data_IF_067151440883
#
_entry.id   IF_067151440883
#
_cell.length_a   1.000
_cell.length_b   1.000
_cell.length_c   1.000
_cell.angle_alpha   90.00
_cell.angle_beta   90.00
_cell.angle_gamma   90.00
#
_symmetry.space_group_name_H-M   'P 1'
#
loop_
_entity.id
_entity.type
_entity.pdbx_description
1 polymer ?
#
# COMPACT_ATOMS: atom_id res chain seq x y z
N UNK A 1 -22.82 -2.90 2.39
CA UNK A 1 -21.78 -3.11 1.29
C UNK A 1 -20.53 -1.89 2.18
N UNK A 2 -19.68 -2.13 2.94
CA UNK A 2 -18.91 -1.10 3.33
C UNK A 2 -17.56 -1.04 3.27
N UNK A 3 -16.89 0.11 3.03
CA UNK A 3 -15.57 -0.34 2.52
C UNK A 3 -14.77 0.32 3.52
N UNK A 4 -13.93 -0.36 4.22
CA UNK A 4 -13.35 -0.26 5.41
C UNK A 4 -11.14 -0.02 5.04
N UNK A 5 -10.62 0.56 5.53
CA UNK A 5 -8.92 0.80 5.45
C UNK A 5 -8.22 0.17 6.52
N UNK A 6 -7.31 -0.54 6.34
CA UNK A 6 -6.96 -1.02 7.33
C UNK A 6 -5.34 -0.73 7.46
N UNK A 7 -4.75 -0.06 8.41
CA UNK A 7 -3.65 0.30 8.46
C UNK A 7 -2.56 0.04 9.51
N UNK A 8 -1.04 -0.51 9.59
CA UNK A 8 -0.84 -0.71 10.37
C UNK A 8 0.41 0.47 11.23
N UNK A 9 -0.51 1.09 12.20
CA UNK A 9 -0.24 2.03 12.59
C UNK A 9 1.44 1.92 13.45
N UNK A 10 2.66 2.56 13.11
CA UNK A 10 3.92 2.10 13.36
C UNK A 10 4.58 3.40 14.27
N UNK A 11 4.48 4.32 12.84
CA UNK A 11 5.31 5.50 12.85
C UNK A 11 4.82 6.81 12.76
N UNK A 12 4.70 8.02 13.76
CA UNK A 12 4.22 9.02 13.85
C UNK A 12 4.45 10.02 12.82
N UNK A 13 5.92 10.01 12.58
CA UNK A 13 6.23 11.13 11.25
C UNK A 13 5.92 10.99 10.25
N UNK A 14 6.27 9.50 9.82
CA UNK A 14 5.60 8.87 8.60
C UNK A 14 3.71 9.15 8.28
N UNK A 15 3.39 8.61 9.11
CA UNK A 15 2.18 8.15 9.37
C UNK A 15 0.90 9.66 9.42
N UNK A 16 1.77 10.96 10.06
CA UNK A 16 1.42 12.05 10.10
C UNK A 16 0.89 12.41 8.39
N UNK A 17 1.48 12.22 7.75
CA UNK A 17 1.15 12.32 6.13
C UNK A 17 0.07 11.61 5.47
N UNK A 18 0.35 10.04 5.58
CA UNK A 18 -0.72 9.17 5.23
C UNK A 18 -2.03 9.13 5.90
N UNK A 19 -2.18 9.83 7.18
CA UNK A 19 -3.19 10.18 7.78
C UNK A 19 -3.59 11.46 6.77
N UNK A 20 -3.41 12.56 6.50
CA UNK A 20 -4.25 13.47 6.02
C UNK A 20 -4.68 13.22 4.57
N UNK A 21 -4.43 12.60 4.11
CA UNK A 21 -5.03 11.46 2.62
C UNK A 21 -5.85 10.71 3.06
N UNK A 22 -5.72 9.89 4.00
CA UNK A 22 -7.12 8.88 4.99
C UNK A 22 -7.99 9.76 5.23
N UNK A 23 -7.71 11.06 5.94
CA UNK A 23 -8.94 11.95 6.55
C UNK A 23 -9.55 12.45 5.07
N UNK A 24 -9.02 12.71 4.23
CA UNK A 24 -9.82 12.99 2.99
C UNK A 24 -10.28 11.61 2.32
N UNK A 25 -9.81 10.77 2.31
CA UNK A 25 -10.63 9.62 1.89
C UNK A 25 -11.87 9.40 2.52
N UNK A 26 -12.15 9.76 3.81
CA UNK A 26 -13.00 9.99 4.73
C UNK A 26 -14.09 10.82 4.40
N UNK A 27 -13.48 12.19 4.04
CA UNK A 27 -14.51 12.92 3.83
C UNK A 27 -15.05 12.99 2.66
N UNK A 28 -14.46 12.19 1.46
CA UNK A 28 -14.69 12.04 0.29
C UNK A 28 -16.00 10.76 0.05
N UNK A 29 -15.91 10.16 1.33
CA UNK A 29 -17.01 8.72 1.76
C UNK A 29 -16.01 7.54 0.68
N UNK A 30 -14.92 7.59 0.64
CA UNK A 30 -14.14 6.45 -0.33
C UNK A 30 -13.79 5.73 0.45
N UNK A 31 -13.84 5.54 2.08
CA UNK A 31 -14.04 5.01 3.19
C UNK A 31 -15.10 5.23 3.97
N UNK A 32 -15.99 3.89 4.53
CA UNK A 32 -16.50 3.99 6.01
C UNK A 32 -15.92 4.31 6.72
N UNK A 33 -15.13 3.49 7.30
CA UNK A 33 -14.22 3.38 8.33
C UNK A 33 -12.96 3.06 7.88
N UNK A 34 -11.86 3.47 8.85
CA UNK A 34 -10.60 3.08 9.00
C UNK A 34 -10.32 2.56 10.56
N UNK A 35 -9.76 1.40 10.17
CA UNK A 35 -8.91 0.49 11.26
C UNK A 35 -7.47 0.61 11.59
N UNK A 36 -6.82 0.83 12.34
CA UNK A 36 -5.99 1.35 12.90
C UNK A 36 -5.18 0.55 13.63
N UNK A 37 -4.32 -0.65 13.46
CA UNK A 37 -3.92 -1.70 14.25
C UNK A 37 -2.80 -0.83 14.48
N UNK A 38 -2.38 -1.05 16.07
CA UNK A 38 -1.00 -0.49 16.75
C UNK A 38 -0.15 -1.40 16.65
N UNK A 39 1.09 -0.69 16.08
CA UNK A 39 2.25 -1.07 15.84
C UNK A 39 3.10 -0.40 16.44
N UNK A 40 3.06 1.03 17.51
CA UNK A 40 3.51 2.31 17.68
C UNK A 40 4.62 1.23 18.70
N UNK A 41 6.22 1.81 17.97
CA UNK A 41 7.48 0.90 18.82
C UNK A 41 7.86 2.22 19.93
N UNK A 42 7.06 3.27 20.66
CA UNK A 42 7.43 3.68 21.16
C UNK A 42 5.97 4.82 22.15
N UNK A 43 6.04 4.96 23.04
CA UNK A 43 4.97 5.32 24.01
C UNK A 43 4.65 7.00 23.15
N UNK A 44 5.51 7.73 22.28
CA UNK A 44 5.02 8.80 22.13
C UNK A 44 4.18 9.04 20.71
N UNK A 45 4.56 7.69 20.05
CA UNK A 45 3.81 6.87 18.57
C UNK A 45 2.14 6.33 19.35
N UNK A 46 2.52 5.97 20.36
CA UNK A 46 0.74 5.22 20.67
C UNK A 46 0.09 6.20 20.99
N UNK A 47 0.38 7.19 21.77
CA UNK A 47 -0.25 8.37 22.28
C UNK A 47 -0.82 9.20 21.08
N UNK A 48 -0.28 9.65 20.34
CA UNK A 48 -0.55 9.87 19.01
C UNK A 48 -1.65 9.31 18.41
N UNK A 49 -1.27 8.06 18.09
CA UNK A 49 -2.21 6.72 17.39
C UNK A 49 -3.20 7.07 18.19
N UNK A 50 -3.45 6.86 19.19
CA UNK A 50 -4.62 7.05 20.53
C UNK A 50 -5.38 8.00 20.39
N UNK A 51 -4.91 9.56 19.63
CA UNK A 51 -5.46 10.59 19.91
C UNK A 51 -6.26 10.88 18.53
N UNK A 52 -5.98 9.63 17.57
CA UNK A 52 -6.80 9.67 16.08
C UNK A 52 -8.00 9.37 16.01
N UNK A 53 -8.53 8.43 17.54
CA UNK A 53 -9.49 7.79 17.94
C UNK A 53 -11.06 8.62 17.20
N UNK A 54 -11.91 7.95 16.47
CA UNK A 54 -13.19 8.57 16.21
C UNK A 54 -14.28 7.95 15.88
N UNK A 55 -15.40 8.34 15.43
CA UNK A 55 -16.30 7.58 15.10
C UNK A 55 -16.15 6.56 13.96
N UNK A 56 -15.46 7.78 13.16
CA UNK A 56 -14.65 6.89 11.76
C UNK A 56 -13.19 6.18 11.40
N UNK A 57 -12.60 6.48 12.78
CA UNK A 57 -11.24 5.63 13.05
C UNK A 57 -11.80 4.97 14.63
N UNK A 58 -10.91 3.27 14.37
CA UNK A 58 -10.73 2.28 15.34
C UNK A 58 -9.73 2.04 15.61
N UNK A 59 -9.14 1.87 17.13
CA UNK A 59 -8.43 1.69 17.21
C UNK A 59 -8.13 0.02 17.83
N UNK A 60 -7.26 -0.69 16.98
CA UNK A 60 -6.71 -2.38 17.64
C UNK A 60 -5.57 -2.25 18.17
N UNK A 61 -5.52 -3.03 19.63
CA UNK A 61 -4.15 -3.12 19.85
C UNK A 61 -3.83 -4.58 19.35
N UNK A 62 -2.55 -4.56 19.05
CA UNK A 62 -1.84 -5.70 18.85
C UNK A 62 -0.94 -6.67 19.80
N UNK A 63 -1.66 -7.94 19.95
CA UNK A 63 -1.38 -8.43 21.62
C UNK A 63 -0.09 -9.21 21.32
N UNK A 64 0.21 -9.48 20.39
CA UNK A 64 1.48 -9.97 19.98
C UNK A 64 2.30 -9.24 18.79
N UNK A 65 3.52 -8.74 19.36
CA UNK A 65 3.87 -7.38 18.23
C UNK A 65 5.33 -8.41 17.03
N UNK A 66 5.16 -9.87 17.66
CA UNK A 66 6.02 -10.23 16.71
C UNK A 66 5.13 -11.27 15.42
N UNK A 67 4.11 -11.78 16.06
CA UNK A 67 3.25 -12.31 15.07
C UNK A 67 2.10 -11.52 14.39
N UNK A 68 2.29 -10.04 14.75
CA UNK A 68 1.26 -8.84 14.07
C UNK A 68 0.47 -9.25 13.27
N UNK A 69 0.54 -9.40 12.25
CA UNK A 69 0.56 -10.26 11.03
C UNK A 69 -1.18 -10.95 10.77
N UNK A 70 -0.86 -12.03 11.59
CA UNK A 70 -1.74 -13.15 12.02
C UNK A 70 -3.15 -12.60 12.38
N UNK A 71 -2.93 -11.55 13.28
CA UNK A 71 -3.89 -11.19 14.32
C UNK A 71 -4.62 -10.01 13.58
N UNK A 72 -3.87 -9.33 13.05
CA UNK A 72 -4.63 -9.04 11.96
C UNK A 72 -5.54 -9.49 10.75
N UNK A 73 -4.79 -10.32 10.12
CA UNK A 73 -5.62 -11.14 9.04
C UNK A 73 -6.91 -11.97 9.84
N UNK A 74 -6.73 -12.60 10.68
CA UNK A 74 -7.57 -13.30 11.23
C UNK A 74 -8.66 -12.80 12.35
N UNK A 75 -8.35 -11.12 12.59
CA UNK A 75 -9.84 -10.11 12.67
C UNK A 75 -11.12 -10.40 12.13
N UNK A 76 -10.65 -10.48 10.71
CA UNK A 76 -11.99 -10.44 9.77
C UNK A 76 -12.75 -11.69 9.38
N UNK A 77 -14.25 -11.79 9.71
CA UNK A 77 -14.94 -13.00 9.14
C UNK A 77 -15.33 -12.75 7.48
N UNK A 78 -14.93 -13.62 6.81
CA UNK A 78 -15.51 -13.76 5.63
C UNK A 78 -16.97 -13.70 5.44
N UNK A 79 -17.34 -14.53 5.85
CA UNK A 79 -18.81 -14.54 5.76
C UNK A 79 -19.75 -13.22 6.41
N UNK A 80 -18.93 -12.76 7.22
CA UNK A 80 -19.92 -11.37 7.81
C UNK A 80 -19.45 -10.18 6.79
N UNK A 81 -18.37 -9.62 6.48
CA UNK A 81 -17.76 -9.03 5.34
C UNK A 81 -17.97 -9.78 3.90
N UNK A 82 -18.40 -10.67 3.56
CA UNK A 82 -18.54 -10.88 2.22
C UNK A 82 -18.57 -9.74 1.28
N UNK A 83 -19.45 -9.04 1.15
CA UNK A 83 -19.71 -8.29 0.05
C UNK A 83 -18.77 -6.59 0.51
N UNK A 84 -18.00 -6.31 1.31
CA UNK A 84 -17.49 -5.64 2.01
C UNK A 84 -16.37 -5.47 0.92
N UNK A 85 -15.35 -3.87 0.83
CA UNK A 85 -14.38 -3.90 0.18
C UNK A 85 -13.56 -3.12 1.73
N UNK A 86 -12.28 -4.67 1.13
CA UNK A 86 -11.18 -3.74 2.22
C UNK A 86 -9.98 -2.90 1.70
N UNK A 87 -9.25 -2.02 2.19
CA UNK A 87 -8.35 -1.12 1.60
C UNK A 87 -7.13 -2.02 2.98
N UNK A 88 -5.93 -2.39 2.50
CA UNK A 88 -4.65 -2.48 3.35
C UNK A 88 -3.67 -1.26 2.87
N UNK A 89 -3.35 -0.07 3.58
CA UNK A 89 -2.49 0.99 3.46
C UNK A 89 -1.48 0.69 4.01
N UNK A 90 0.13 1.03 3.99
CA UNK A 90 0.84 1.07 5.11
C UNK A 90 0.88 2.76 5.46
N UNK A 91 1.70 2.88 6.80
CA UNK A 91 1.34 3.81 7.90
C UNK A 91 2.81 4.65 7.52
N UNK A 92 3.96 4.25 6.09
CA UNK A 92 4.89 5.40 5.19
C UNK A 92 4.50 5.89 4.02
N UNK A 93 2.97 5.91 3.61
CA UNK A 93 2.71 6.56 2.52
C UNK A 93 2.69 8.08 2.33
N UNK A 94 3.51 8.63 1.82
CA UNK A 94 4.19 10.07 2.07
C UNK A 94 2.87 11.17 0.67
N UNK A 95 2.62 10.10 -0.57
CA UNK A 95 1.32 10.73 -1.20
C UNK A 95 0.92 9.71 -1.53
N UNK A 96 -0.80 9.60 -1.56
CA UNK A 96 -1.75 8.71 -1.79
C UNK A 96 -2.29 10.09 -3.15
N UNK A 97 -2.73 9.09 -4.20
CA UNK A 97 -3.54 9.93 -5.20
C UNK A 97 -5.12 9.12 -4.78
N UNK A 98 -5.95 10.10 -4.59
CA UNK A 98 -7.25 9.95 -3.94
C UNK A 98 -8.31 9.96 -5.30
N UNK A 99 -8.08 10.08 -6.33
CA UNK A 99 -8.85 9.69 -7.75
C UNK A 99 -8.18 8.12 -7.95
N UNK A 100 -7.38 7.78 -7.23
CA UNK A 100 -6.51 6.02 -7.52
C UNK A 100 -7.14 5.14 -6.89
N UNK A 101 -7.86 6.06 -5.22
CA UNK A 101 -8.49 5.30 -4.54
C UNK A 101 -9.88 5.07 -4.87
N UNK A 102 -10.34 6.02 -5.27
CA UNK A 102 -11.71 5.78 -5.90
C UNK A 102 -11.86 4.80 -6.65
N UNK A 103 -10.45 4.58 -7.76
CA UNK A 103 -10.92 4.08 -8.99
C UNK A 103 -10.67 2.38 -8.99
N UNK A 104 -9.59 1.88 -7.24
CA UNK A 104 -9.65 0.94 -6.70
C UNK A 104 -10.95 0.59 -6.12
N UNK A 105 -11.69 1.16 -5.27
CA UNK A 105 -13.17 1.00 -4.94
C UNK A 105 -13.64 0.26 -5.73
N UNK A 106 -13.98 1.27 -6.72
CA UNK A 106 -15.49 0.86 -8.03
C UNK A 106 -14.81 -0.43 -8.63
N UNK A 107 -13.91 -0.83 -8.98
CA UNK A 107 -13.15 -2.06 -9.79
C UNK A 107 -13.36 -3.06 -8.48
N UNK A 108 -13.17 -2.77 -7.37
CA UNK A 108 -13.09 -3.97 -6.39
C UNK A 108 -14.64 -4.22 -5.61
N UNK A 109 -15.68 -3.75 -6.25
CA UNK A 109 -17.02 -3.69 -5.72
C UNK A 109 -17.69 -4.13 -7.05
N UNK A 110 -17.05 -3.79 -8.55
CA UNK A 110 -17.68 -4.62 -9.18
C UNK A 110 -17.25 -5.84 -10.09
N UNK A 111 -16.07 -5.86 -9.59
CA UNK A 111 -14.99 -7.30 -10.29
C UNK A 111 -14.75 -7.77 -9.10
N UNK A 112 -14.49 -7.57 -7.75
CA UNK A 112 -13.70 -8.39 -6.54
C UNK A 112 -13.50 -9.76 -6.51
N UNK A 113 -15.19 -10.21 -7.10
CA UNK A 113 -15.01 -11.46 -7.27
C UNK A 113 -13.95 -12.21 -8.55
N UNK A 114 -13.52 -11.47 -9.37
CA UNK A 114 -12.66 -12.21 -10.02
C UNK A 114 -11.07 -11.92 -9.48
N UNK A 115 -10.73 -11.19 -8.85
CA UNK A 115 -9.29 -11.21 -8.86
C UNK A 115 -8.72 -11.43 -7.27
N UNK A 116 -7.69 -11.74 -6.76
CA UNK A 116 -7.70 -11.73 -5.11
C UNK A 116 -7.42 -10.12 -4.73
N UNK A 117 -6.07 -9.63 -4.88
CA UNK A 117 -6.10 -7.89 -4.80
C UNK A 117 -6.11 -7.25 -6.00
N UNK A 118 -6.17 -5.78 -5.85
CA UNK A 118 -6.10 -5.27 -6.81
C UNK A 118 -4.63 -3.90 -5.94
N UNK A 119 -4.23 -3.83 -6.65
CA UNK A 119 -2.78 -2.62 -6.36
C UNK A 119 -2.76 -1.50 -7.51
N UNK A 120 -2.41 0.15 -7.24
CA UNK A 120 -1.90 1.24 -8.15
C UNK A 120 -0.40 0.70 -8.29
N UNK A 121 0.17 1.53 -9.34
CA UNK A 121 1.10 1.99 -9.46
C UNK A 121 2.28 2.96 -8.01
N UNK A 122 2.64 2.10 -7.28
CA UNK A 122 3.22 3.21 -5.95
C UNK A 122 4.78 3.61 -6.72
N UNK A 123 5.32 4.85 -6.22
CA UNK A 123 7.04 5.32 -6.51
C UNK A 123 7.49 4.29 -4.99
N UNK A 124 8.58 3.92 -5.49
CA UNK A 124 9.50 2.87 -4.63
C UNK A 124 9.07 1.87 -4.37
N UNK A 125 8.26 0.69 -5.16
CA UNK A 125 7.93 -0.26 -5.24
C UNK A 125 8.22 -1.36 -6.04
N UNK A 126 7.98 -2.28 -5.90
CA UNK A 126 8.16 -3.45 -7.43
C UNK A 126 7.21 -3.52 -8.55
N UNK A 127 5.64 -2.71 -7.82
CA UNK A 127 4.98 -2.44 -8.97
C UNK A 127 5.49 -1.39 -10.10
N UNK A 128 6.52 -0.77 -9.59
CA UNK A 128 7.10 0.23 -10.59
C UNK A 128 7.95 -0.79 -11.57
N UNK A 129 8.47 -1.89 -11.48
CA UNK A 129 9.35 -2.77 -11.89
C UNK A 129 8.33 -3.17 -12.87
N UNK A 130 7.02 -3.59 -12.69
CA UNK A 130 6.33 -4.59 -13.39
C UNK A 130 5.84 -3.40 -14.87
N UNK A 131 5.94 -2.11 -14.19
CA UNK A 131 4.85 -0.74 -14.93
C UNK A 131 6.08 -0.25 -15.42
N UNK A 132 7.29 -0.06 -15.38
CA UNK A 132 8.89 0.26 -16.48
C UNK A 132 8.92 -0.94 -16.94
N UNK A 133 8.51 -2.31 -17.49
CA UNK A 133 8.58 -3.10 -18.54
C UNK A 133 7.29 -2.80 -19.57
N UNK A 134 6.19 -2.46 -19.23
CA UNK A 134 5.14 -1.78 -19.92
C UNK A 134 5.83 -0.35 -20.91
N UNK A 135 5.29 -0.21 -21.86
CA UNK A 135 5.55 0.71 -23.16
C UNK A 135 5.38 2.30 -23.01
N UNK A 136 5.60 2.17 -21.46
CA UNK A 136 5.68 4.22 -20.71
C UNK A 136 6.91 4.11 -20.11
N UNK A 137 7.95 3.07 -19.89
CA UNK A 137 9.37 3.33 -19.74
C UNK A 137 10.50 4.15 -20.39
N UNK A 138 9.71 4.62 -21.29
CA UNK A 138 10.71 6.06 -21.66
C UNK A 138 10.04 7.56 -21.26
N UNK A 139 9.35 7.34 -20.44
CA UNK A 139 8.77 8.65 -20.30
C UNK A 139 9.31 8.81 -18.75
N UNK A 140 10.40 8.17 -17.46
CA UNK A 140 10.83 8.84 -16.56
C UNK A 140 12.53 8.95 -17.49
N UNK A 141 12.78 9.88 -17.40
CA UNK A 141 14.07 10.03 -17.78
C UNK A 141 15.36 9.93 -17.08
N UNK A 142 14.76 9.67 -15.69
CA UNK A 142 15.40 9.36 -14.62
C UNK A 142 16.18 7.67 -14.23
N UNK A 143 15.41 7.00 -14.86
CA UNK A 143 15.18 5.77 -14.72
C UNK A 143 16.27 5.12 -16.39
N UNK A 144 17.42 5.11 -16.60
CA UNK A 144 17.56 4.23 -17.52
C UNK A 144 17.85 2.81 -16.91
N UNK A 145 17.75 1.58 -17.73
CA UNK A 145 17.86 0.52 -17.36
C UNK A 145 19.19 -0.14 -16.79
N UNK A 146 19.97 0.82 -16.82
CA UNK A 146 21.58 0.67 -16.27
C UNK A 146 21.91 1.30 -14.71
N UNK A 147 20.84 2.16 -14.15
CA UNK A 147 20.29 3.05 -13.01
C UNK A 147 20.09 1.88 -11.64
N UNK A 148 19.01 1.03 -12.23
CA UNK A 148 18.66 -0.15 -11.20
C UNK A 148 19.68 -1.36 -11.54
N UNK A 149 19.92 -1.39 -9.95
CA UNK A 149 20.15 -2.30 -9.98
C UNK A 149 19.10 -4.04 -9.62
N UNK A 150 19.00 -4.67 -10.53
CA UNK A 150 18.43 -5.77 -10.54
C UNK A 150 18.37 -6.88 -10.04
N UNK A 151 19.54 -7.05 -9.76
CA UNK A 151 20.66 -8.08 -8.88
C UNK A 151 20.43 -8.65 -8.01
N UNK A 152 19.94 -7.55 -7.01
CA UNK A 152 19.86 -7.42 -5.87
C UNK A 152 18.97 -8.63 -5.06
N UNK A 153 19.35 -9.42 -4.26
CA UNK A 153 18.32 -10.47 -3.45
C UNK A 153 17.63 -9.95 -2.52
N UNK A 154 17.29 -8.77 -1.79
CA UNK A 154 15.90 -8.19 -1.27
C UNK A 154 14.90 -7.83 -2.20
N UNK A 155 14.43 -8.22 -2.91
CA UNK A 155 12.90 -8.03 -3.46
C UNK A 155 12.79 -6.99 -4.67
N UNK A 156 14.28 -6.34 -5.33
CA UNK A 156 14.42 -5.53 -6.54
C UNK A 156 13.44 -4.08 -6.27
N UNK A 157 13.70 -3.80 -4.75
CA UNK A 157 13.51 -2.27 -4.65
C UNK A 157 14.82 -1.84 -4.51
N UNK A 158 15.03 -0.78 -5.68
CA UNK A 158 16.11 0.51 -5.60
C UNK A 158 16.97 0.34 -4.30
N UNK A 159 18.19 1.06 -4.08
CA UNK A 159 19.76 1.83 -3.63
C UNK A 159 18.67 2.44 -2.56
N UNK A 160 18.92 2.96 -1.68
CA UNK A 160 18.56 4.29 -0.79
C UNK A 160 18.46 5.75 -1.83
N UNK A 161 19.68 5.46 -2.03
CA UNK A 161 20.39 6.62 -2.86
C UNK A 161 19.26 7.12 -4.07
N UNK A 162 18.57 5.90 -5.16
CA UNK A 162 18.15 5.97 -6.38
C UNK A 162 16.62 6.31 -5.59
N UNK A 163 16.21 5.45 -4.59
CA UNK A 163 14.96 4.99 -4.19
C UNK A 163 15.18 7.17 -3.36
N UNK A 164 15.93 7.90 -3.04
CA UNK A 164 15.46 9.39 -2.52
C UNK A 164 15.55 10.17 -3.81
N UNK A 165 16.25 9.74 -5.06
CA UNK A 165 16.53 10.83 -6.07
C UNK A 165 14.99 10.50 -6.66
N UNK A 166 14.23 9.52 -6.96
CA UNK A 166 12.50 9.05 -7.00
C UNK A 166 12.12 10.13 -6.74
N UNK A 167 12.07 10.56 -5.24
CA UNK A 167 11.53 11.15 -4.46
C UNK A 167 11.60 12.67 -4.75
N UNK A 168 12.50 13.12 -5.01
CA UNK A 168 13.09 14.33 -5.52
C UNK A 168 12.72 14.60 -6.66
N UNK A 169 12.62 13.23 -8.11
CA UNK A 169 11.97 14.13 -9.59
C UNK A 169 10.82 13.77 -9.24
N UNK A 170 9.76 13.15 -8.57
CA UNK A 170 7.97 13.39 -8.25
C UNK A 170 7.84 14.57 -7.42
N UNK A 171 8.81 14.81 -6.44
CA UNK A 171 8.35 16.20 -6.12
C UNK A 171 8.48 17.05 -6.82
N UNK A 172 9.47 17.40 -8.23
CA UNK A 172 9.93 18.13 -8.85
C UNK A 172 9.11 18.33 -10.22
N UNK A 173 8.24 16.95 -10.65
CA UNK A 173 7.01 16.41 -11.53
C UNK A 173 6.36 15.76 -11.48
N UNK A 174 5.71 15.83 -10.26
CA UNK A 174 4.33 14.95 -10.19
C UNK A 174 3.05 14.93 -11.11
N UNK A 175 3.20 15.84 -11.96
CA UNK A 175 2.05 15.75 -13.24
C UNK A 175 2.25 15.17 -14.22
N UNK A 176 3.58 14.95 -14.45
CA UNK A 176 4.01 13.63 -15.16
C UNK A 176 3.57 12.47 -14.75
N UNK A 177 3.43 11.80 -13.64
CA UNK A 177 2.62 11.00 -12.95
C UNK A 177 1.60 10.38 -13.17
N UNK A 178 1.29 11.50 -13.20
CA UNK A 178 -0.78 11.43 -13.57
C UNK A 178 -0.79 11.32 -15.08
N UNK A 179 -0.74 9.55 -14.94
CA UNK A 179 -0.77 8.82 -16.42
C UNK A 179 -1.72 8.42 -16.53
N UNK A 180 -2.82 8.69 -17.32
CA UNK A 180 -3.89 8.51 -18.08
C UNK A 180 -3.85 7.15 -18.90
N UNK A 181 -3.68 6.17 -18.45
CA UNK A 181 -3.57 4.88 -19.00
C UNK A 181 -5.08 4.26 -18.84
N UNK A 182 -5.25 3.42 -20.31
CA UNK A 182 -6.56 2.55 -20.30
C UNK A 182 -6.53 1.84 -19.31
N UNK A 183 -7.78 1.64 -18.40
CA UNK A 183 -8.16 0.83 -17.27
C UNK A 183 -7.99 -0.74 -18.00
N UNK A 184 -6.46 -0.75 -18.72
CA UNK A 184 -5.85 -2.02 -18.39
C UNK A 184 -5.35 -2.80 -17.37
N UNK A 185 -6.18 -4.02 -16.91
CA UNK A 185 -5.79 -4.58 -16.15
C UNK A 185 -5.10 -5.66 -16.15
N UNK A 186 -3.74 -5.63 -15.83
CA UNK A 186 -2.30 -6.64 -16.12
C UNK A 186 -2.84 -8.05 -14.78
N UNK A 187 -3.32 -9.22 -14.91
CA UNK A 187 -3.18 -10.02 -14.48
C UNK A 187 -1.63 -10.71 -13.95
N UNK A 188 -1.50 -10.96 -12.55
CA UNK A 188 -0.30 -11.30 -12.25
C UNK A 188 -0.31 -12.16 -11.48
N UNK A 189 0.85 -13.39 -10.86
CA UNK A 189 1.13 -13.99 -10.37
C UNK A 189 2.52 -14.50 -9.64
N UNK A 190 3.12 -13.39 -9.12
CA UNK A 190 4.21 -12.33 -9.04
C UNK A 190 4.38 -11.24 -7.69
N UNK A 191 5.36 -11.89 -6.83
CA UNK A 191 5.45 -11.07 -5.67
C UNK A 191 5.43 -9.40 -6.01
N UNK A 192 4.63 -8.83 -5.34
CA UNK A 192 3.89 -7.54 -5.29
C UNK A 192 3.99 -7.14 -3.92
N UNK A 193 4.50 -5.63 -3.58
CA UNK A 193 4.00 -4.84 -3.08
C UNK A 193 2.38 -4.35 -2.30
N UNK A 194 2.45 -4.74 -1.14
CA UNK A 194 0.79 -4.60 -1.05
C UNK A 194 0.74 -3.21 -0.11
N UNK A 195 1.54 -2.48 -0.62
CA UNK A 195 1.62 -0.89 0.23
C UNK A 195 -0.23 0.25 0.18
N UNK A 196 -0.51 -0.11 -1.48
CA UNK A 196 -1.85 -0.12 -1.20
C UNK A 196 -2.84 -1.46 -1.97
N UNK A 197 -3.40 -1.78 -1.22
CA UNK A 197 -4.36 -3.35 -1.64
C UNK A 197 -5.59 -2.84 -1.54
N UNK A 198 -6.35 -3.22 -2.86
CA UNK A 198 -7.77 -3.17 -2.41
C UNK A 198 -8.57 -4.65 -2.35
N UNK A 199 -9.58 -5.15 -1.64
CA UNK A 199 -9.89 -6.45 -2.14
C UNK A 199 -11.58 -6.61 -1.92
N UNK A 200 -11.80 -7.89 -1.90
CA UNK A 200 -13.16 -8.41 -1.16
C UNK A 200 -13.10 -8.48 -0.21
N UNK A 201 -14.24 -8.68 1.18
CA UNK A 201 -14.21 -9.10 2.26
C UNK A 201 -14.01 -10.60 2.17
N UNK A 202 -14.95 -11.15 0.95
CA UNK A 202 -14.86 -12.70 0.67
C UNK A 202 -13.17 -13.56 0.77
N UNK A 203 -12.23 -12.64 0.11
CA UNK A 203 -10.96 -13.07 0.40
C UNK A 203 -10.15 -13.50 1.52
N UNK A 204 -11.12 -12.91 2.65
CA UNK A 204 -10.54 -13.45 3.97
C UNK A 204 -10.85 -14.72 4.19
N UNK A 205 -11.40 -15.86 3.59
CA UNK A 205 -11.57 -17.53 3.53
C UNK A 205 -10.39 -17.62 3.32
N UNK A 206 -10.00 -17.39 1.74
CA UNK A 206 -8.26 -17.88 1.44
C UNK A 206 -7.44 -17.04 2.62
N UNK A 207 -7.13 -16.22 2.98
CA UNK A 207 -6.25 -15.54 4.28
C UNK A 207 -6.26 -16.56 4.95
N UNK A 208 -7.35 -16.76 5.69
CA UNK A 208 -7.04 -17.43 6.71
C UNK A 208 -7.02 -18.83 6.99
N UNK A 209 -7.22 -19.63 5.68
CA UNK A 209 -6.55 -20.99 5.34
C UNK A 209 -4.76 -20.99 5.30
N UNK A 210 -4.35 -20.39 5.14
CA UNK A 210 -2.88 -19.48 5.15
C UNK A 210 -2.35 -18.94 6.15
N UNK A 211 -2.38 -18.31 7.31
CA UNK A 211 -2.80 -17.48 8.63
C UNK A 211 -1.61 -18.68 9.65
N UNK A 212 -2.00 -19.78 9.52
CA UNK A 212 -1.38 -20.81 10.47
C UNK A 212 -0.01 -21.22 9.95
N UNK A 213 0.48 -21.05 9.09
CA UNK A 213 1.63 -21.62 8.20
C UNK A 213 2.33 -21.27 8.93
N UNK A 214 3.80 -21.79 8.97
CA UNK A 214 5.08 -21.08 9.71
C UNK A 214 5.90 -20.33 8.59
N UNK A 215 5.39 -20.64 7.83
CA UNK A 215 6.63 -19.61 6.90
C UNK A 215 5.45 -18.55 5.98
N UNK A 216 4.34 -18.38 6.96
CA UNK A 216 3.68 -17.18 6.80
C UNK A 216 4.58 -15.85 6.36
N UNK A 217 4.25 -14.83 5.88
CA UNK A 217 4.60 -13.90 5.41
C UNK A 217 3.60 -13.04 4.00
N UNK A 218 2.95 -12.09 4.84
CA UNK A 218 1.64 -11.67 4.52
C UNK A 218 1.59 -11.14 3.08
N UNK A 219 2.73 -10.62 2.23
CA UNK A 219 3.04 -10.08 1.09
C UNK A 219 3.23 -11.33 -0.03
N UNK A 220 4.29 -12.58 0.11
CA UNK A 220 4.23 -13.45 -0.50
C UNK A 220 3.39 -14.15 -0.14
N UNK A 221 2.38 -14.24 0.61
CA UNK A 221 0.89 -15.57 1.01
C UNK A 221 0.25 -14.77 -0.13
N UNK A 222 0.00 -13.26 0.37
CA UNK A 222 -1.04 -12.80 -0.76
C UNK A 222 -0.93 -12.76 -1.70
N UNK A 223 0.10 -12.74 -2.57
CA UNK A 223 0.55 -11.92 -3.37
C UNK A 223 1.03 -13.47 -5.21
N UNK A 224 1.69 -14.33 -3.85
CA UNK A 224 2.54 -15.87 -5.03
C UNK A 224 1.61 -16.61 -4.43
N UNK A 225 1.61 -17.10 -2.94
CA UNK A 225 1.06 -18.48 -2.61
C UNK A 225 0.11 -18.93 -3.07
N UNK A 226 -1.27 -17.96 -2.25
CA UNK A 226 -2.36 -18.04 -2.18
C UNK A 226 -3.04 -18.17 -3.86
N UNK A 227 -2.24 -17.19 -5.11
CA UNK A 227 -2.74 -16.64 -5.90
C UNK A 227 -2.57 -18.21 -6.77
N UNK A 228 -1.23 -18.62 -6.49
CA UNK A 228 -0.89 -19.94 -7.67
C UNK A 228 -1.68 -21.27 -6.57
N UNK A 229 -2.23 -21.25 -5.73
CA UNK A 229 -3.11 -22.16 -4.84
C UNK A 229 -4.58 -22.23 -5.32
N UNK A 230 -4.83 -21.19 -5.62
CA UNK A 230 -6.49 -21.01 -5.60
C UNK A 230 -6.92 -20.23 -7.12
N UNK A 231 -5.51 -20.66 -8.61
CA UNK A 231 -5.66 -19.73 -9.53
C UNK A 231 -6.36 -18.82 -9.48
N UNK A 232 -6.37 -17.85 -8.77
CA UNK A 232 -6.67 -16.55 -8.58
C UNK A 232 -5.86 -15.26 -9.24
N UNK A 233 -6.06 -14.37 -9.67
CA UNK A 233 -4.76 -13.35 -10.13
C UNK A 233 -4.75 -12.14 -9.40
N UNK A 234 -4.07 -11.36 -8.89
CA UNK A 234 -3.74 -10.43 -8.27
C UNK A 234 -3.99 -9.61 -9.58
N UNK A 235 -4.18 -8.05 -9.24
CA UNK A 235 -4.29 -6.57 -11.01
C UNK A 235 -3.38 -5.61 -10.17
N UNK A 236 -2.72 -5.69 -11.50
CA UNK A 236 -2.37 -4.62 -11.29
C UNK A 236 -3.06 -3.42 -12.18
N UNK A 237 -3.60 -2.21 -11.32
CA UNK A 237 -3.99 -0.99 -12.18
C UNK A 237 -3.38 -0.08 -12.61
N UNK A 238 -2.85 0.59 -13.89
CA UNK A 238 -1.98 0.91 -14.56
C UNK A 238 -2.34 2.33 -14.01
N UNK A 239 -2.59 2.86 -13.02
CA UNK A 239 -2.81 4.23 -12.48
C UNK A 239 -1.66 4.38 -11.31
N UNK A 240 -1.25 5.37 -11.61
CA UNK A 240 -0.24 6.51 -10.01
C UNK A 240 -1.37 6.69 -9.23
N UNK A 241 -0.55 5.40 -7.97
CA UNK A 241 -1.55 5.37 -6.80
C UNK A 241 -1.13 5.84 -5.03
N UNK A 242 0.48 5.89 -5.62
CA UNK A 242 1.08 7.50 -4.61
C UNK A 242 2.65 6.68 -4.29
N UNK A 243 3.06 7.59 -3.50
CA UNK A 243 4.76 7.02 -3.12
C UNK A 243 4.75 6.86 -1.31
N UNK A 244 5.62 5.70 -2.14
CA UNK A 244 5.70 4.77 -0.36
C UNK A 244 7.33 5.07 -0.22
N UNK A 245 7.52 5.64 1.05
CA UNK A 245 8.84 6.67 1.51
C UNK A 245 9.59 5.41 1.56
N UNK A 246 10.18 4.43 1.97
CA UNK A 246 11.40 3.75 1.92
C UNK A 246 10.85 2.37 2.20
N UNK A 247 11.79 1.58 2.33
CA UNK A 247 11.78 0.17 2.91
C UNK A 247 13.13 0.49 4.14
N UNK A 248 12.83 -0.10 5.02
CA UNK A 248 13.64 -0.66 6.19
C UNK A 248 15.52 -0.30 5.79
N UNK A 249 15.27 -1.04 4.83
CA UNK A 249 16.87 -1.17 4.44
C UNK A 249 17.79 0.24 3.57
N UNK A 250 16.38 0.92 3.61
CA UNK A 250 17.02 2.29 2.52
C UNK A 250 17.15 3.11 3.19
N UNK A 251 16.60 3.49 4.71
CA UNK A 251 16.55 4.18 5.41
C UNK A 251 17.47 5.12 5.64
N UNK A 252 19.12 3.94 6.03
CA UNK A 252 20.31 4.67 6.24
C UNK A 252 21.13 5.56 4.79
N UNK A 253 20.41 5.31 4.22
CA UNK A 253 21.14 6.04 2.92
C UNK A 253 19.99 6.91 2.15
N UNK A 254 18.80 7.26 3.27
CA UNK A 254 18.08 8.46 2.66
C UNK A 254 18.27 9.68 3.34
N UNK A 255 17.83 11.08 3.13
CA UNK A 255 17.59 11.95 4.05
C UNK A 255 16.15 12.20 4.35
N UNK A 256 15.06 10.83 5.14
CA UNK A 256 14.00 10.93 5.53
C UNK A 256 13.81 12.04 6.26
N UNK A 257 13.94 12.94 7.09
CA UNK A 257 13.40 14.22 7.68
C UNK A 257 13.42 14.92 6.81
N UNK A 258 13.98 15.27 5.93
CA UNK A 258 14.09 16.41 4.45
C UNK A 258 12.87 15.97 3.61
N UNK A 259 12.95 14.47 3.20
CA UNK A 259 11.51 14.10 2.25
C UNK A 259 10.30 14.62 2.55
N UNK A 260 10.55 13.72 4.23
CA UNK A 260 8.80 14.07 4.76
C UNK A 260 8.76 16.02 5.15
N UNK A 261 9.65 16.73 4.78
CA UNK A 261 9.45 18.04 4.89
C UNK A 261 8.92 18.70 3.71
N UNK A 262 9.48 18.44 2.75
CA UNK A 262 9.33 18.60 1.26
C UNK A 262 7.94 18.36 1.08
N UNK A 263 7.43 16.60 1.43
CA UNK A 263 6.10 16.25 1.36
C UNK A 263 4.83 17.60 2.15
N UNK A 264 5.20 17.72 2.98
CA UNK A 264 4.58 18.37 3.82
C UNK A 264 4.19 19.43 3.30
N UNK A 265 5.04 20.37 2.89
CA UNK A 265 4.97 21.38 2.09
C UNK A 265 4.30 21.56 0.80
N UNK A 266 4.77 20.59 -0.08
CA UNK A 266 4.17 19.64 -1.48
C UNK A 266 2.42 19.87 -1.34
N UNK A 267 2.10 18.68 -0.26
CA UNK A 267 0.84 18.34 -0.21
C UNK A 267 -0.23 18.58 0.83
N UNK A 268 0.30 19.39 1.92
CA UNK A 268 -0.69 20.09 2.65
C UNK A 268 -0.60 21.23 2.23
N UNK A 269 -0.25 21.95 1.52
CA UNK A 269 -0.67 23.59 1.25
C UNK A 269 -1.75 23.93 0.03
#
# INVERSE_FOLDING_TARGET
MKTYCIIFAGRKDRMELTMNYIQRALDETIFDEVHLWNYTRSLDDEVWVRSLESDKIKIFDVADKKDKWREVWGHYDAVTHKDDVFFKIDDDMVHIDIESLSTLKKITESKGDSFHMAVPVILNSMSDKVNLSVPHRHRIPVLSANDIDFSSPGWGVCHGKEAEMLHYYYLSASDKFKIKVPDAVVPLRQPLHTHIAAFKGSRFEYIQEYISRDDWHDEVVNTVTLTNDKKIDNLIIPRFGGCHLSFGTQDPWMNISHLLELYRVKFTS
#
